data_IF_396511518582
#
_entry.id   IF_396511518582
#
_cell.length_a   1.000
_cell.length_b   1.000
_cell.length_c   1.000
_cell.angle_alpha   90.00
_cell.angle_beta   90.00
_cell.angle_gamma   90.00
#
_symmetry.space_group_name_H-M   'P 1'
#
loop_
_entity.id
_entity.type
_entity.pdbx_description
1 polymer ?
#
# COMPACT_ATOMS: atom_id res chain seq x y z
N UNK A 1 -16.00 4.33 31.36
CA UNK A 1 -15.46 4.35 30.34
C UNK A 1 -15.40 4.04 29.05
N UNK A 2 -15.27 5.37 27.86
CA UNK A 2 -14.71 5.18 26.98
C UNK A 2 -14.29 3.50 26.06
N UNK A 3 -15.03 2.62 25.41
CA UNK A 3 -13.94 1.78 24.50
C UNK A 3 -14.20 2.32 23.10
N UNK A 4 -13.12 1.70 21.94
CA UNK A 4 -12.51 1.93 21.01
C UNK A 4 -12.67 1.02 20.17
N UNK A 5 -13.27 0.94 19.06
CA UNK A 5 -13.45 -0.24 17.67
C UNK A 5 -12.22 -1.10 18.46
N UNK A 6 -10.70 -0.74 18.64
CA UNK A 6 -9.20 -1.26 18.28
C UNK A 6 -9.19 -2.20 19.78
N UNK A 7 -10.12 -1.75 20.80
CA UNK A 7 -10.07 -2.83 21.85
C UNK A 7 -10.84 -4.22 21.52
N UNK A 8 -11.59 -4.20 20.54
CA UNK A 8 -11.86 -5.47 20.56
C UNK A 8 -11.39 -6.07 19.19
N UNK A 9 -10.74 -5.69 18.23
CA UNK A 9 -9.98 -6.33 17.16
C UNK A 9 -8.91 -6.90 17.27
N UNK A 10 -8.42 -8.16 16.73
CA UNK A 10 -7.20 -9.15 16.84
C UNK A 10 -6.37 -7.89 15.78
N UNK A 11 -5.26 -7.77 16.16
CA UNK A 11 -4.40 -7.27 15.16
C UNK A 11 -3.95 -8.27 14.21
N UNK A 12 -4.47 -9.05 13.80
CA UNK A 12 -3.82 -10.41 12.74
C UNK A 12 -1.96 -10.80 13.15
N UNK A 13 -2.35 -11.32 11.74
CA UNK A 13 -0.70 -11.94 11.52
C UNK A 13 0.43 -10.98 11.76
N UNK A 14 1.61 -10.97 12.13
CA UNK A 14 2.51 -9.92 11.76
C UNK A 14 3.22 -10.59 10.26
N UNK A 15 2.28 -9.85 9.45
CA UNK A 15 2.91 -9.83 7.85
C UNK A 15 3.74 -8.78 6.96
N UNK A 16 3.80 -7.68 7.92
CA UNK A 16 4.74 -6.96 7.64
C UNK A 16 6.14 -7.20 7.42
N UNK A 17 7.04 -7.11 6.34
CA UNK A 17 8.00 -6.72 6.21
C UNK A 17 8.66 -6.72 7.47
N UNK A 18 10.15 -6.87 7.85
CA UNK A 18 11.33 -5.65 8.55
C UNK A 18 11.66 -4.72 8.19
N UNK A 19 11.66 -3.54 8.20
CA UNK A 19 11.76 -2.46 7.71
C UNK A 19 13.47 -2.38 7.68
N UNK A 20 13.95 -2.74 8.78
CA UNK A 20 15.35 -2.42 8.19
C UNK A 20 16.13 -3.53 7.65
N UNK A 21 15.53 -4.96 7.29
CA UNK A 21 15.90 -5.72 6.62
C UNK A 21 15.28 -5.34 4.87
N UNK A 22 14.18 -4.43 4.67
CA UNK A 22 13.60 -3.58 3.35
C UNK A 22 14.64 -2.54 3.22
N UNK A 23 15.69 -2.04 4.17
CA UNK A 23 16.40 -0.67 3.61
C UNK A 23 17.36 -1.61 3.37
N UNK A 24 17.89 -2.53 4.12
CA UNK A 24 19.16 -3.03 3.50
C UNK A 24 19.18 -3.52 2.25
N UNK A 25 17.98 -4.09 2.15
CA UNK A 25 18.30 -4.08 0.09
C UNK A 25 18.08 -3.56 -0.60
N UNK A 26 17.32 -2.33 -0.10
CA UNK A 26 17.09 -1.34 -0.80
C UNK A 26 18.52 -0.01 -1.16
N UNK A 27 19.76 -0.32 0.06
CA UNK A 27 20.92 0.00 -0.37
C UNK A 27 21.74 -0.63 -0.99
N UNK A 28 21.46 -2.21 -1.41
CA UNK A 28 22.55 -2.59 -2.03
C UNK A 28 22.98 -2.56 -3.01
N UNK A 29 22.46 -1.43 -4.14
CA UNK A 29 22.86 -1.23 -5.36
C UNK A 29 22.95 0.19 -5.59
N UNK A 30 23.65 0.35 -7.01
CA UNK A 30 23.36 2.05 -7.55
C UNK A 30 22.66 2.58 -7.39
N UNK A 31 21.68 1.92 -8.24
CA UNK A 31 20.07 2.92 -8.02
C UNK A 31 19.50 2.07 -7.56
N UNK A 32 18.30 3.19 -6.88
CA UNK A 32 17.22 2.85 -5.93
C UNK A 32 15.90 3.38 -7.05
N UNK A 33 14.82 2.64 -6.56
CA UNK A 33 13.68 2.87 -7.32
C UNK A 33 13.05 2.31 -5.79
N UNK A 34 11.97 3.84 -5.87
CA UNK A 34 10.93 3.54 -5.34
C UNK A 34 9.21 3.75 -5.88
N UNK A 35 8.41 2.93 -5.40
CA UNK A 35 6.67 3.00 -6.09
C UNK A 35 6.07 3.34 -4.70
N UNK A 36 5.17 4.19 -4.82
CA UNK A 36 4.23 4.61 -3.81
C UNK A 36 3.04 3.98 -4.20
N UNK A 37 2.40 3.17 -3.60
CA UNK A 37 0.69 2.76 -3.70
C UNK A 37 -0.30 3.29 -3.46
N UNK A 38 -0.63 3.88 -4.21
CA UNK A 38 -2.13 4.60 -3.90
C UNK A 38 -3.42 4.62 -3.39
N UNK A 39 -4.06 4.73 -2.08
CA UNK A 39 -4.86 4.47 -1.39
C UNK A 39 -4.69 2.93 -0.95
N UNK A 40 -3.61 2.61 -0.55
CA UNK A 40 -3.70 0.80 -0.48
C UNK A 40 -4.77 0.15 0.15
N UNK A 41 -5.16 0.61 1.55
CA UNK A 41 -6.16 0.24 2.26
C UNK A 41 -7.40 0.11 1.52
N UNK A 42 -7.30 1.38 0.82
CA UNK A 42 -8.99 1.37 -0.14
C UNK A 42 -9.06 0.55 -1.16
N UNK A 43 -8.41 -0.43 -1.80
CA UNK A 43 -8.31 -0.92 -2.62
C UNK A 43 -9.21 -2.78 -2.63
N UNK A 44 -9.08 -2.71 -1.00
CA UNK A 44 -9.61 -3.89 -0.30
C UNK A 44 -11.04 -3.44 0.36
N UNK A 45 -12.01 -4.55 -0.25
CA UNK A 45 -13.59 -3.80 -0.08
C UNK A 45 -13.62 -5.13 1.33
N UNK A 46 -14.92 -3.89 2.11
CA UNK A 46 -15.11 -4.93 3.56
C UNK A 46 -16.07 -6.10 2.98
N UNK A 47 -16.32 -6.94 4.40
CA UNK A 47 -17.38 -8.24 3.86
C UNK A 47 -18.29 -7.18 4.60
N UNK A 48 -19.75 -7.38 3.61
CA UNK A 48 -21.09 -6.98 4.48
C UNK A 48 -21.09 -6.57 6.20
N UNK A 49 -20.38 -7.68 6.73
CA UNK A 49 -20.71 -7.31 8.24
C UNK A 49 -19.62 -6.95 8.64
N UNK A 50 -18.24 -6.69 8.20
CA UNK A 50 -17.52 -5.71 8.71
C UNK A 50 -17.70 -4.30 8.17
N UNK A 51 -18.91 -3.89 7.08
CA UNK A 51 -19.17 -2.87 7.01
C UNK A 51 -20.05 -1.94 8.16
N UNK A 52 -20.91 -2.91 9.28
CA UNK A 52 -21.71 -3.05 9.88
C UNK A 52 -20.41 -2.06 11.07
N UNK A 53 -20.04 -2.60 11.17
CA UNK A 53 -18.28 -2.04 12.53
C UNK A 53 -18.46 -0.29 12.20
N UNK A 54 -18.19 0.07 10.69
CA UNK A 54 -17.63 1.13 9.79
C UNK A 54 -18.53 2.23 9.91
N UNK A 55 -19.83 1.96 10.59
CA UNK A 55 -20.67 3.15 10.52
C UNK A 55 -20.74 4.49 10.93
N UNK A 56 -20.82 5.15 10.75
CA UNK A 56 -20.83 6.38 11.24
C UNK A 56 -21.62 7.99 10.50
N UNK A 57 -21.80 8.52 11.60
CA UNK A 57 -23.01 9.46 11.70
C UNK A 57 -22.33 10.95 10.91
N UNK A 58 -23.18 11.30 9.93
CA UNK A 58 -22.32 12.82 9.53
C UNK A 58 -23.30 14.00 8.98
N UNK A 59 -23.34 15.05 9.71
CA UNK A 59 -24.48 16.13 9.73
C UNK A 59 -23.66 17.50 9.20
N UNK A 60 -22.30 17.83 8.48
CA UNK A 60 -21.68 19.20 8.34
C UNK A 60 -21.87 20.49 9.35
N UNK A 61 -21.98 19.99 10.47
CA UNK A 61 -22.48 20.69 11.52
C UNK A 61 -23.50 21.28 11.69
N UNK A 62 -24.62 21.22 11.25
CA UNK A 62 -26.03 21.34 10.71
C UNK A 62 -26.55 20.61 12.40
N UNK A 63 -26.47 20.89 13.58
CA UNK A 63 -27.33 20.88 14.35
C UNK A 63 -29.21 20.70 14.55
N UNK A 64 -29.53 21.09 13.50
CA UNK A 64 -31.02 21.61 13.82
C UNK A 64 -31.57 20.33 12.37
N UNK A 65 -31.09 19.31 11.76
CA UNK A 65 -31.10 18.46 10.89
C UNK A 65 -31.08 17.16 11.67
N UNK A 66 -31.33 15.88 11.31
CA UNK A 66 -31.19 14.43 11.61
C UNK A 66 -29.71 14.35 10.69
N UNK A 67 -28.29 13.75 11.72
CA UNK A 67 -27.74 13.36 10.98
C UNK A 67 -28.07 12.23 9.65
N UNK A 68 -26.77 12.23 8.71
CA UNK A 68 -27.26 11.15 7.88
C UNK A 68 -26.03 9.82 8.07
N UNK A 69 -26.51 8.34 7.97
CA UNK A 69 -25.95 7.60 7.73
C UNK A 69 -24.88 7.16 7.01
N UNK A 70 -23.72 6.72 7.11
CA UNK A 70 -23.14 6.17 6.66
C UNK A 70 -21.85 5.16 6.91
N UNK A 71 -21.25 4.04 5.70
CA UNK A 71 -20.49 2.92 5.91
C UNK A 71 -19.51 3.50 5.23
N UNK A 72 -18.08 2.99 5.96
CA UNK A 72 -16.95 2.63 5.21
C UNK A 72 -16.94 1.29 4.42
N UNK A 73 -16.53 1.42 3.21
CA UNK A 73 -16.63 0.11 2.62
C UNK A 73 -15.36 -0.53 1.63
N UNK A 74 -14.73 0.00 2.40
CA UNK A 74 -13.02 -0.44 2.18
C UNK A 74 -12.16 -0.18 3.51
N UNK A 75 -11.36 -1.08 3.79
CA UNK A 75 -10.34 -1.22 5.09
C UNK A 75 -9.95 0.27 4.79
N UNK A 76 -9.56 0.78 6.18
CA UNK A 76 -9.60 1.65 6.84
C UNK A 76 -7.91 2.06 7.72
N UNK A 77 -7.53 3.69 7.07
CA UNK A 77 -6.45 3.46 8.58
C UNK A 77 -7.12 3.84 9.09
N UNK A 78 -6.32 3.39 10.57
CA UNK A 78 -6.47 3.65 11.96
C UNK A 78 -7.17 2.26 12.66
N UNK A 79 -7.46 1.91 11.95
CA UNK A 79 -7.78 0.23 12.19
C UNK A 79 -6.74 -0.76 12.62
N UNK A 80 -6.82 -1.52 13.86
CA UNK A 80 -5.81 -1.95 14.47
C UNK A 80 -5.60 -3.51 13.30
N UNK A 81 -6.44 -4.21 12.53
CA UNK A 81 -6.02 -5.00 11.18
C UNK A 81 -5.88 -4.82 10.28
N UNK A 82 -5.48 -3.25 10.00
CA UNK A 82 -5.39 -2.84 8.12
C UNK A 82 -4.36 -3.20 7.86
N UNK A 83 -3.12 -2.96 8.59
CA UNK A 83 -1.90 -3.34 8.02
C UNK A 83 -1.46 -4.32 7.81
N UNK A 84 -2.24 -5.31 8.43
CA UNK A 84 -1.95 -7.02 8.18
C UNK A 84 -2.61 -7.72 6.71
N UNK A 85 -4.28 -6.79 7.12
CA UNK A 85 -5.25 -7.35 6.11
C UNK A 85 -4.75 -6.43 4.49
N UNK A 86 -3.61 -5.56 4.79
CA UNK A 86 -3.27 -4.89 3.32
C UNK A 86 -2.24 -5.66 3.36
N UNK A 87 -1.43 -5.95 3.66
CA UNK A 87 -0.25 -6.32 3.70
C UNK A 87 -0.33 -8.20 3.67
N UNK A 88 -1.53 -8.83 3.57
CA UNK A 88 -1.84 -10.25 3.27
C UNK A 88 -2.30 -9.46 1.67
N UNK A 89 -3.24 -8.70 1.80
CA UNK A 89 -4.10 -9.29 0.27
C UNK A 89 -2.73 -8.57 -1.21
N UNK A 90 -1.68 -7.45 -0.84
CA UNK A 90 -0.96 -7.14 -1.82
C UNK A 90 0.32 -8.72 -2.11
N UNK A 91 0.58 -9.34 -1.05
CA UNK A 91 1.42 -10.53 -0.85
C UNK A 91 0.50 -11.12 -1.84
N UNK A 92 -0.85 -11.54 -1.90
CA UNK A 92 -1.54 -13.03 -2.52
C UNK A 92 -1.52 -12.25 -3.97
N UNK A 93 -2.36 -11.04 -4.08
CA UNK A 93 -1.87 -10.48 -5.63
C UNK A 93 -0.32 -11.20 -6.29
N UNK A 94 0.76 -10.43 -5.41
CA UNK A 94 1.73 -11.27 -5.77
C UNK A 94 2.03 -12.58 -5.78
N UNK A 95 1.59 -13.35 -5.14
CA UNK A 95 2.08 -14.41 -5.42
C UNK A 95 1.03 -14.95 -6.74
N UNK A 96 -0.01 -15.10 -6.57
CA UNK A 96 -1.54 -15.51 -8.11
C UNK A 96 -0.56 -15.05 -8.95
N UNK A 97 0.31 -13.86 -9.17
CA UNK A 97 0.97 -13.92 -10.58
C UNK A 97 2.30 -13.75 -10.61
N UNK A 98 2.55 -14.81 -10.04
CA UNK A 98 4.41 -14.93 -10.03
C UNK A 98 4.36 -15.70 -11.15
N UNK A 99 4.00 -16.60 -11.41
CA UNK A 99 4.49 -17.30 -12.46
C UNK A 99 4.29 -16.19 -13.85
N UNK A 100 3.80 -15.36 -14.14
CA UNK A 100 3.53 -14.34 -15.22
C UNK A 100 4.94 -13.46 -15.14
N UNK A 101 5.12 -12.45 -13.71
CA UNK A 101 5.70 -11.82 -13.43
C UNK A 101 6.54 -12.00 -11.86
N UNK A 102 7.40 -12.78 -12.17
CA UNK A 102 8.59 -13.34 -11.25
C UNK A 102 9.12 -12.21 -10.89
N UNK A 103 9.61 -11.55 -10.86
CA UNK A 103 10.87 -10.67 -10.45
C UNK A 103 9.82 -9.41 -9.70
N UNK A 104 8.58 -9.02 -10.49
CA UNK A 104 8.00 -7.84 -9.42
C UNK A 104 6.88 -8.88 -8.39
N UNK A 105 6.84 -10.47 -8.58
CA UNK A 105 6.39 -10.49 -7.25
C UNK A 105 6.94 -10.75 -6.41
N UNK A 106 8.44 -11.16 -6.76
CA UNK A 106 9.57 -11.26 -5.49
C UNK A 106 9.97 -9.77 -4.61
N UNK A 107 10.09 -8.88 -5.69
CA UNK A 107 9.85 -7.74 -5.49
C UNK A 107 8.96 -6.91 -4.10
N UNK A 108 7.57 -7.06 -4.82
CA UNK A 108 6.68 -6.88 -3.93
C UNK A 108 6.76 -7.78 -2.42
N UNK A 109 6.76 -9.10 -2.65
CA UNK A 109 6.89 -10.19 -1.25
C UNK A 109 7.97 -9.16 -0.12
N UNK A 110 9.29 -9.44 -0.76
CA UNK A 110 10.25 -9.21 -0.24
C UNK A 110 10.77 -7.10 0.50
N UNK A 111 10.18 -6.70 -0.77
CA UNK A 111 10.86 -5.24 -0.36
C UNK A 111 9.64 -4.17 -0.25
N UNK A 112 8.47 -4.69 -0.23
CA UNK A 112 7.25 -4.10 0.46
C UNK A 112 7.17 -3.04 1.80
N UNK A 113 7.14 -2.16 2.39
CA UNK A 113 6.95 -1.89 3.33
C UNK A 113 5.48 -0.83 3.56
N UNK A 114 4.23 -1.46 3.94
CA UNK A 114 3.13 -1.02 3.60
C UNK A 114 2.83 -0.32 2.34
N UNK A 115 3.08 0.95 2.23
CA UNK A 115 2.55 1.49 1.22
C UNK A 115 3.80 1.74 0.26
N UNK A 116 5.09 1.83 0.47
CA UNK A 116 6.28 1.32 -0.48
C UNK A 116 6.28 0.11 -0.74
N UNK A 117 6.96 0.41 -1.79
CA UNK A 117 7.76 -0.59 -2.71
C UNK A 117 9.33 -0.11 -2.83
N UNK A 118 10.28 -0.77 -2.45
CA UNK A 118 11.37 -0.23 -2.70
C UNK A 118 12.50 -1.10 -2.85
N UNK A 119 13.41 -0.89 -4.05
CA UNK A 119 14.85 -1.93 -4.44
C UNK A 119 15.82 -1.15 -5.18
N UNK A 120 16.67 -1.86 -5.01
CA UNK A 120 18.10 -1.44 -6.32
C UNK A 120 18.07 -2.43 -7.17
N UNK A 121 18.77 -1.41 -7.44
CA UNK A 121 19.24 -2.13 -8.81
C UNK A 121 20.59 -1.76 -9.60
N UNK A 122 21.42 -2.65 -10.12
CA UNK A 122 23.03 -2.06 -10.83
C UNK A 122 23.60 -0.68 -11.50
N UNK A 123 22.21 -0.54 -12.40
CA UNK A 123 22.15 0.44 -13.55
C UNK A 123 20.87 0.97 -13.66
N UNK A 124 20.53 1.99 -14.35
CA UNK A 124 19.03 2.21 -15.31
C UNK A 124 19.04 2.06 -16.01
N UNK A 125 18.94 0.41 -16.28
CA UNK A 125 18.80 -0.02 -17.64
C UNK A 125 17.40 -0.66 -17.89
N UNK A 126 16.98 -1.36 -19.17
CA UNK A 126 15.91 -1.63 -19.39
C UNK A 126 15.03 -2.17 -18.52
N UNK A 127 16.08 -3.21 -17.71
CA UNK A 127 15.22 -3.99 -16.65
C UNK A 127 14.63 -2.97 -15.31
N UNK A 128 15.33 -1.83 -15.21
CA UNK A 128 14.96 -1.16 -13.70
C UNK A 128 13.15 -0.64 -14.21
N UNK A 129 13.26 -0.08 -15.85
CA UNK A 129 12.05 0.21 -16.47
C UNK A 129 11.18 -1.12 -16.73
N UNK A 130 11.22 -2.07 -16.81
CA UNK A 130 10.76 -3.25 -17.43
C UNK A 130 10.04 -3.75 -15.94
N UNK A 131 10.70 -4.54 -15.00
CA UNK A 131 9.95 -4.24 -13.30
C UNK A 131 9.26 -3.94 -12.77
N UNK A 132 9.49 -2.33 -12.86
CA UNK A 132 8.29 -0.93 -12.37
C UNK A 132 6.77 -1.52 -13.12
N UNK A 133 7.22 -1.23 -14.45
CA UNK A 133 5.78 -1.67 -15.30
C UNK A 133 5.35 -3.20 -15.61
N UNK A 134 6.06 -3.91 -15.41
CA UNK A 134 5.73 -5.60 -14.69
C UNK A 134 5.04 -5.28 -13.36
N UNK A 135 5.19 -4.61 -12.49
CA UNK A 135 5.08 -4.56 -11.03
C UNK A 135 3.78 -3.63 -11.31
N UNK A 136 3.64 -2.98 -11.95
CA UNK A 136 2.05 -2.02 -11.84
C UNK A 136 1.02 -2.60 -12.45
N UNK A 137 1.18 -3.45 -13.80
CA UNK A 137 0.24 -4.27 -13.95
C UNK A 137 -0.07 -5.53 -13.23
N UNK A 138 0.62 -6.33 -12.69
CA UNK A 138 1.17 -7.10 -11.45
C UNK A 138 -0.37 -6.85 -10.32
N UNK A 139 0.21 -5.42 -9.62
CA UNK A 139 -1.00 -5.07 -8.89
C UNK A 139 -2.19 -4.29 -9.39
N UNK A 140 -2.44 -3.75 -10.81
CA UNK A 140 -3.56 -3.81 -11.29
C UNK A 140 -5.02 -4.44 -11.22
N UNK A 141 -4.27 -5.71 -11.65
CA UNK A 141 -5.03 -7.34 -11.06
C UNK A 141 -5.77 -7.32 -9.87
N UNK A 142 -4.57 -7.18 -8.94
CA UNK A 142 -5.46 -7.39 -7.49
C UNK A 142 -5.98 -5.67 -6.74
N UNK A 143 -6.21 -5.33 -7.73
CA UNK A 143 -6.99 -3.23 -7.62
C UNK A 143 -6.27 -2.65 -7.17
N UNK A 144 -4.89 -2.70 -6.98
CA UNK A 144 -3.80 -1.85 -6.31
C UNK A 144 -3.77 -1.10 -7.27
N UNK A 145 -3.00 0.51 -7.18
CA UNK A 145 -2.54 1.36 -8.39
C UNK A 145 -0.95 2.05 -7.49
N UNK A 146 0.03 1.75 -8.12
CA UNK A 146 0.88 2.86 -8.15
C UNK A 146 0.78 4.42 -8.39
N UNK A 147 1.20 5.26 -7.44
CA UNK A 147 0.72 6.64 -7.70
C UNK A 147 1.98 7.34 -8.61
N UNK A 148 3.37 6.86 -7.99
CA UNK A 148 4.14 7.66 -9.21
C UNK A 148 5.53 6.13 -8.47
N UNK A 149 6.94 6.05 -9.26
CA UNK A 149 7.93 6.22 -9.32
C UNK A 149 9.29 6.74 -9.19
N UNK A 150 9.95 7.01 -8.38
CA UNK A 150 11.22 7.96 -7.89
C UNK A 150 12.39 6.88 -8.30
N UNK A 151 13.13 7.20 -9.45
CA UNK A 151 14.30 5.96 -9.95
C UNK A 151 15.42 7.31 -9.78
N UNK A 152 16.52 6.84 -8.99
CA UNK A 152 17.58 8.20 -9.10
C UNK A 152 18.38 7.38 -10.26
N UNK A 153 19.17 8.25 -10.13
CA UNK A 153 20.53 8.75 -11.53
C UNK A 153 19.99 8.79 -12.83
N UNK A 154 18.35 8.97 -12.80
CA UNK A 154 17.40 9.75 -13.91
C UNK A 154 17.75 11.02 -14.02
N UNK A 155 18.50 11.58 -14.41
CA UNK A 155 18.06 13.47 -15.26
C UNK A 155 17.05 13.71 -15.15
N UNK A 156 15.42 13.30 -15.20
CA UNK A 156 14.37 13.48 -15.06
C UNK A 156 13.47 14.08 -13.99
N UNK A 157 14.37 13.88 -12.84
CA UNK A 157 13.71 14.37 -11.22
C UNK A 157 14.13 15.04 -10.83
N UNK A 158 13.85 16.44 -11.51
CA UNK A 158 14.06 17.81 -11.05
C UNK A 158 13.10 19.22 -11.34
N UNK A 159 12.16 18.24 -11.36
CA UNK A 159 11.07 19.45 -11.43
C UNK A 159 9.95 19.71 -10.85
N UNK A 160 9.53 18.70 -9.42
CA UNK A 160 8.57 18.85 -9.13
C UNK A 160 8.40 18.07 -7.51
N UNK A 161 9.46 18.49 -7.23
CA UNK A 161 9.61 18.08 -5.57
C UNK A 161 9.69 19.16 -4.92
N UNK A 162 8.97 20.14 -5.19
CA UNK A 162 8.40 21.74 -4.31
C UNK A 162 8.08 21.03 -2.81
N UNK A 163 9.06 20.52 -2.25
CA UNK A 163 8.83 20.61 -0.46
C UNK A 163 8.08 21.88 0.03
N UNK A 164 7.26 22.18 0.27
CA UNK A 164 6.27 22.98 1.18
C UNK A 164 7.06 22.94 2.71
N UNK A 165 7.69 23.75 2.87
CA UNK A 165 7.98 24.45 4.15
C UNK A 165 6.33 24.70 5.07
#
# INVERSE_FOLDING_TARGET
>A
MGHTLNDYWAKGSNVINDLLAVLIRFRQESIALAGDISKMYNAIRLSPLDQHTHRFVWRNLETHRDPDHYALLTVTFGDRPSGAISTLALHQTAKMYQHIYPDASNMVIRNSYVDDILQSVESVNDDARLITQQTEKMLACGGFRIKHWIISGNEKCGSNLQIRS
#
